data_IF_802418930439
#
_entry.id   IF_802418930439
#
_cell.length_a   1.000
_cell.length_b   1.000
_cell.length_c   1.000
_cell.angle_alpha   90.00
_cell.angle_beta   90.00
_cell.angle_gamma   90.00
#
_symmetry.space_group_name_H-M   'P 1'
#
loop_
_entity.id
_entity.type
_entity.pdbx_description
1 polymer ?
#
# COMPACT_ATOMS: atom_id res chain seq x y z
N UNK A 1 17.32 21.32 1.01
CA UNK A 1 16.54 21.12 1.66
C UNK A 1 16.15 22.46 2.78
N UNK A 2 15.31 23.60 2.65
CA UNK A 2 15.54 24.76 3.55
C UNK A 2 15.13 24.86 4.70
N UNK A 3 15.04 25.55 5.41
CA UNK A 3 14.57 25.42 7.08
C UNK A 3 13.58 24.84 7.81
N UNK A 4 12.97 24.40 6.72
CA UNK A 4 11.11 24.12 6.93
C UNK A 4 11.32 22.31 6.83
N UNK A 5 12.73 21.84 6.21
CA UNK A 5 12.94 20.77 5.67
C UNK A 5 11.52 19.86 4.53
N UNK A 6 11.21 20.70 4.15
CA UNK A 6 9.65 20.22 3.02
C UNK A 6 10.58 19.87 2.28
N UNK A 7 9.86 18.56 1.43
CA UNK A 7 10.19 18.25 -0.27
C UNK A 7 8.69 18.04 -0.62
N UNK A 8 8.90 18.70 -2.06
CA UNK A 8 7.64 18.66 -3.11
C UNK A 8 8.42 17.34 -4.26
N UNK A 9 7.45 16.53 -3.99
CA UNK A 9 7.69 16.20 -5.74
C UNK A 9 6.74 15.44 -6.96
N UNK A 10 6.99 16.04 -7.97
CA UNK A 10 6.16 16.01 -9.06
C UNK A 10 5.93 14.51 -9.67
N UNK A 11 5.01 13.87 -9.34
CA UNK A 11 4.28 12.60 -10.13
C UNK A 11 3.83 12.74 -11.10
N UNK A 12 3.92 12.79 -12.26
CA UNK A 12 3.16 13.44 -13.49
C UNK A 12 2.42 12.44 -14.40
N UNK A 13 2.71 11.05 -13.92
CA UNK A 13 1.63 9.49 -13.82
C UNK A 13 0.68 9.53 -13.14
N UNK A 14 1.00 10.14 -11.70
CA UNK A 14 -0.28 10.17 -11.47
C UNK A 14 -1.81 10.68 -11.32
N UNK A 15 -1.39 11.78 -12.61
CA UNK A 15 -2.71 12.67 -12.69
C UNK A 15 -3.89 11.65 -13.48
N UNK A 16 -3.00 10.72 -14.28
CA UNK A 16 -3.71 9.89 -14.91
C UNK A 16 -3.79 8.18 -14.63
N UNK A 17 -2.88 7.71 -14.13
CA UNK A 17 -2.75 6.52 -13.59
C UNK A 17 -3.35 6.30 -12.08
N UNK A 18 -3.83 7.51 -11.80
CA UNK A 18 -4.19 7.59 -10.15
C UNK A 18 -5.67 6.41 -10.08
N UNK A 19 -5.67 5.61 -9.34
CA UNK A 19 -7.27 5.23 -8.96
C UNK A 19 -8.09 6.22 -9.49
N UNK A 20 -9.03 5.70 -9.88
CA UNK A 20 -10.45 6.83 -9.64
C UNK A 20 -10.70 6.94 -8.05
N UNK A 21 -11.40 8.13 -7.50
CA UNK A 21 -11.54 8.51 -5.90
C UNK A 21 -13.14 7.65 -5.98
N UNK A 22 -13.25 6.78 -5.17
CA UNK A 22 -14.23 5.84 -5.12
C UNK A 22 -15.47 7.21 -4.54
N UNK A 23 -16.69 6.90 -4.68
CA UNK A 23 -17.79 8.05 -4.50
C UNK A 23 -18.33 7.29 -2.89
N UNK A 24 -17.07 7.86 -2.10
CA UNK A 24 -18.12 8.44 -0.65
C UNK A 24 -19.87 8.59 -0.49
N UNK A 25 -20.57 7.65 -0.17
CA UNK A 25 -21.89 7.63 -0.23
C UNK A 25 -22.29 7.55 1.29
N UNK A 26 -21.46 6.94 2.13
CA UNK A 26 -21.83 6.98 3.74
C UNK A 26 -20.49 6.83 4.55
N UNK A 27 -20.66 7.59 6.08
CA UNK A 27 -19.34 7.47 6.90
C UNK A 27 -19.11 5.49 7.03
N UNK A 28 -20.23 4.87 7.32
CA UNK A 28 -20.31 3.52 7.52
C UNK A 28 -20.44 2.47 6.10
N UNK A 29 -19.64 3.10 4.98
CA UNK A 29 -19.56 2.45 3.98
C UNK A 29 -19.13 0.98 3.88
N UNK A 30 -19.17 0.30 3.56
CA UNK A 30 -19.20 -1.07 3.55
C UNK A 30 -17.86 -1.72 2.47
N UNK A 31 -16.79 -2.20 2.97
CA UNK A 31 -15.91 -2.45 2.17
C UNK A 31 -15.96 -3.48 0.88
N UNK A 32 -16.18 -2.93 -0.03
CA UNK A 32 -15.88 -3.46 -1.53
C UNK A 32 -14.91 -4.01 -1.72
N UNK A 33 -14.63 -6.40 -1.73
CA UNK A 33 -13.55 -6.54 -1.81
C UNK A 33 -12.85 -6.24 -3.15
N UNK A 34 -13.92 -6.00 -4.30
CA UNK A 34 -13.89 -6.12 -5.72
C UNK A 34 -12.88 -4.69 -6.21
N UNK A 35 -13.13 -4.16 -5.06
CA UNK A 35 -12.57 -2.75 -5.34
C UNK A 35 -10.98 -2.49 -4.59
N UNK A 36 -11.01 -3.65 -3.59
CA UNK A 36 -9.64 -3.71 -3.03
C UNK A 36 -9.11 -5.02 -2.99
N UNK A 37 -8.38 -4.89 -3.78
CA UNK A 37 -7.82 -6.27 -4.25
C UNK A 37 -6.34 -6.06 -3.67
N UNK A 38 -6.05 -6.68 -2.31
CA UNK A 38 -5.15 -7.42 -1.34
C UNK A 38 -5.12 -9.04 -1.83
N UNK A 39 -5.97 -9.19 -1.94
CA UNK A 39 -6.08 -11.16 -2.38
C UNK A 39 -5.57 -11.26 -3.60
N UNK A 40 -4.85 -10.57 -4.25
CA UNK A 40 -4.46 -11.08 -5.77
C UNK A 40 -3.05 -11.12 -5.73
N UNK A 41 -2.35 -10.77 -4.49
CA UNK A 41 -0.98 -10.54 -4.33
C UNK A 41 -0.48 -11.50 -5.19
N UNK A 42 0.44 -11.19 -6.27
CA UNK A 42 1.43 -12.46 -6.89
C UNK A 42 2.29 -13.20 -6.02
N UNK A 43 3.06 -14.12 -5.96
CA UNK A 43 3.75 -15.00 -5.03
C UNK A 43 5.13 -14.12 -5.44
N UNK A 44 5.75 -13.75 -6.29
CA UNK A 44 6.65 -12.76 -6.68
C UNK A 44 6.88 -11.68 -6.29
N UNK A 45 5.34 -10.82 -5.65
CA UNK A 45 5.55 -9.99 -5.43
C UNK A 45 4.90 -9.39 -3.49
N UNK A 46 5.59 -10.67 -3.11
CA UNK A 46 6.03 -11.01 -1.52
C UNK A 46 7.63 -10.80 -1.48
N UNK A 47 8.05 -9.34 -1.05
CA UNK A 47 9.65 -9.70 -1.14
C UNK A 47 10.07 -10.31 0.40
N UNK A 48 9.53 -10.62 1.59
CA UNK A 48 9.62 -10.97 3.01
C UNK A 48 8.23 -11.03 3.58
N UNK A 49 8.73 -12.36 4.61
CA UNK A 49 7.43 -12.14 5.69
C UNK A 49 7.87 -12.10 6.84
N UNK A 50 7.94 -10.60 7.59
CA UNK A 50 8.00 -10.73 9.31
C UNK A 50 7.52 -11.47 10.02
N UNK A 51 8.31 -12.61 11.13
CA UNK A 51 7.57 -12.93 11.64
C UNK A 51 8.01 -12.29 13.27
N UNK A 52 7.35 -12.40 14.05
CA UNK A 52 7.13 -12.18 15.43
C UNK A 52 8.41 -13.45 16.37
N UNK A 53 9.18 -12.60 17.68
CA UNK A 53 9.66 -13.88 18.14
C UNK A 53 8.91 -13.79 19.02
N UNK A 54 7.73 -14.97 19.20
CA UNK A 54 7.40 -15.58 20.40
C UNK A 54 6.39 -16.80 19.91
N UNK A 55 5.79 -17.46 20.91
CA UNK A 55 4.68 -18.81 21.00
C UNK A 55 3.49 -18.54 20.06
N UNK A 56 3.36 -16.85 20.97
CA UNK A 56 1.76 -16.61 20.44
C UNK A 56 1.88 -15.42 18.83
N UNK A 57 3.12 -15.61 18.73
CA UNK A 57 3.38 -14.57 17.12
C UNK A 57 1.85 -14.94 16.09
N UNK A 58 1.26 -13.48 16.15
CA UNK A 58 0.24 -13.10 14.90
C UNK A 58 0.52 -13.83 13.97
N UNK A 59 -0.67 -14.11 12.78
CA UNK A 59 -0.17 -14.03 11.62
C UNK A 59 1.10 -13.11 10.82
N UNK A 60 1.72 -13.58 10.09
CA UNK A 60 3.15 -13.07 9.69
C UNK A 60 3.03 -11.95 8.82
N UNK A 61 3.72 -10.43 9.44
CA UNK A 61 3.55 -9.64 8.22
C UNK A 61 4.45 -9.48 7.09
N UNK A 62 3.18 -9.17 5.80
CA UNK A 62 3.91 -9.03 4.57
C UNK A 62 4.93 -8.15 3.74
N UNK A 63 5.73 -8.23 3.69
CA UNK A 63 6.73 -7.16 3.05
C UNK A 63 5.97 -7.25 0.93
N UNK A 64 5.40 -6.30 0.72
CA UNK A 64 4.85 -6.41 -0.73
C UNK A 64 5.46 -5.70 -1.30
N UNK A 65 5.65 -6.03 -2.62
CA UNK A 65 5.59 -4.69 -3.70
C UNK A 65 4.69 -3.66 -4.16
N UNK A 66 5.23 -2.67 -3.68
CA UNK A 66 3.90 -1.53 -4.47
C UNK A 66 3.54 -1.47 -6.18
N UNK A 67 2.60 -1.74 -6.49
CA UNK A 67 2.58 -1.77 -8.05
C UNK A 67 2.39 -0.39 -8.43
N UNK A 68 1.83 0.80 -7.70
CA UNK A 68 1.63 2.02 -7.79
C UNK A 68 2.73 3.23 -6.61
N UNK A 69 4.01 2.77 -6.75
CA UNK A 69 4.75 3.21 -5.87
C UNK A 69 4.86 4.69 -6.00
N UNK A 70 4.75 5.48 -4.77
CA UNK A 70 5.14 6.82 -5.00
C UNK A 70 6.99 6.90 -5.25
N UNK A 71 7.53 6.10 -4.89
CA UNK A 71 9.17 6.65 -5.22
C UNK A 71 9.70 5.09 -5.30
N UNK A 72 10.75 4.73 -6.11
CA UNK A 72 11.50 3.65 -6.09
C UNK A 72 12.16 3.05 -4.71
N UNK A 73 11.53 1.48 -4.76
CA UNK A 73 11.53 1.03 -3.68
C UNK A 73 10.57 1.55 -2.33
N UNK A 74 9.46 1.91 -2.77
CA UNK A 74 7.97 2.17 -1.77
C UNK A 74 7.55 0.47 -1.62
N UNK A 75 7.06 -0.10 -0.34
CA UNK A 75 6.66 -1.30 -0.12
C UNK A 75 5.25 -0.94 0.47
N UNK A 76 4.48 -2.18 0.44
CA UNK A 76 3.26 -2.00 1.27
C UNK A 76 3.72 -3.16 2.68
N UNK A 77 3.18 -2.69 3.84
CA UNK A 77 2.91 -3.40 4.96
C UNK A 77 1.64 -3.94 4.97
N UNK A 78 1.10 -5.75 4.88
CA UNK A 78 -0.06 -6.00 4.79
C UNK A 78 0.22 -7.10 5.52
N UNK A 79 -1.07 -7.42 7.00
CA UNK A 79 -1.33 -8.62 7.95
C UNK A 79 -1.51 -9.47 7.10
#
# INVERSE_FOLDING_TARGET
PGPMRLVAQLNVQRSTERRPPQLVQSLQQPFDPRAFNFTRLRAGEVLLRLRGTGSAAPDPLLVAINASPLERGHVLLLP
#
